data_IF_854043385466
#
_entry.id   IF_854043385466
#
_cell.length_a   1.000
_cell.length_b   1.000
_cell.length_c   1.000
_cell.angle_alpha   90.00
_cell.angle_beta   90.00
_cell.angle_gamma   90.00
#
_symmetry.space_group_name_H-M   'P 1'
#
loop_
_entity.id
_entity.type
_entity.pdbx_description
1 polymer ?
#
# COMPACT_ATOMS: atom_id res chain seq x y z
N UNK A 1 5.59 -9.71 5.78
CA UNK A 1 6.68 -8.11 5.57
C UNK A 1 7.86 -8.52 5.78
N UNK A 2 8.37 -9.60 6.58
CA UNK A 2 9.86 -9.47 6.42
C UNK A 2 10.87 -9.05 5.22
N UNK A 3 10.21 -9.95 4.30
CA UNK A 3 11.12 -9.88 3.20
C UNK A 3 11.44 -7.93 2.75
N UNK A 4 10.92 -7.13 3.68
CA UNK A 4 10.82 -5.79 3.49
C UNK A 4 11.45 -4.82 4.28
N UNK A 5 12.18 -5.57 5.15
CA UNK A 5 13.34 -5.31 6.64
C UNK A 5 13.98 -3.88 5.98
N UNK A 6 14.07 -2.86 6.44
CA UNK A 6 14.99 -1.52 6.49
C UNK A 6 14.71 -1.09 5.59
N UNK A 7 13.65 -1.13 4.71
CA UNK A 7 12.92 -0.38 3.97
C UNK A 7 11.28 0.75 4.14
N UNK A 8 11.37 1.34 3.93
CA UNK A 8 10.03 2.29 3.97
C UNK A 8 8.96 1.78 3.24
N UNK A 9 7.67 1.43 3.39
CA UNK A 9 6.94 1.07 2.78
C UNK A 9 5.42 1.41 2.99
N UNK A 10 5.16 1.71 2.18
CA UNK A 10 3.71 2.15 1.90
C UNK A 10 2.89 0.71 1.61
N UNK A 11 2.05 0.27 3.06
CA UNK A 11 0.81 -1.06 2.74
C UNK A 11 -0.32 -0.32 2.85
N UNK A 12 -1.13 -1.12 1.37
CA UNK A 12 -2.39 -0.65 1.23
C UNK A 12 -2.79 -2.05 1.36
N UNK A 13 -3.97 -1.92 2.30
CA UNK A 13 -5.05 -2.80 2.49
C UNK A 13 -6.47 -3.30 1.73
N UNK A 14 -6.68 -3.46 0.79
CA UNK A 14 -7.99 -2.77 -0.42
C UNK A 14 -8.48 -4.11 -0.97
N UNK A 15 -9.54 -4.19 -1.62
CA UNK A 15 -9.88 -5.43 -2.65
C UNK A 15 -10.77 -4.71 -4.15
N UNK A 16 -11.01 -5.28 -4.87
CA UNK A 16 -11.69 -4.98 -6.18
C UNK A 16 -13.20 -4.60 -5.76
N UNK A 17 -13.62 -4.67 -5.32
CA UNK A 17 -15.06 -5.04 -5.02
C UNK A 17 -14.86 -3.29 -3.81
N UNK A 18 -13.99 -2.73 -3.73
CA UNK A 18 -13.87 -1.08 -2.89
C UNK A 18 -14.22 -0.01 -4.10
N UNK A 19 -15.07 0.81 -3.86
CA UNK A 19 -15.18 1.91 -4.83
C UNK A 19 -13.85 3.00 -4.28
N UNK A 20 -13.96 3.08 -3.06
CA UNK A 20 -12.78 4.05 -2.07
C UNK A 20 -11.44 4.04 -3.01
N UNK A 21 -11.26 2.59 -2.73
CA UNK A 21 -9.94 1.87 -2.84
C UNK A 21 -9.46 2.02 -4.32
N UNK A 22 -10.96 1.99 -5.22
CA UNK A 22 -9.97 2.15 -6.76
C UNK A 22 -9.96 3.55 -6.88
N UNK A 23 -10.90 4.48 -6.37
CA UNK A 23 -10.37 5.68 -6.25
C UNK A 23 -8.86 6.15 -5.91
N UNK A 24 -8.33 5.52 -5.20
CA UNK A 24 -7.28 6.12 -4.76
C UNK A 24 -6.19 5.26 -4.96
N UNK A 25 -6.03 4.39 -6.40
CA UNK A 25 -4.83 3.92 -6.58
C UNK A 25 -4.35 4.27 -7.79
N UNK A 26 -5.21 5.30 -8.52
CA UNK A 26 -4.31 6.40 -9.23
C UNK A 26 -2.92 7.20 -8.93
N UNK A 27 -3.73 7.52 -7.71
CA UNK A 27 -2.59 8.41 -6.38
C UNK A 27 -1.63 7.70 -5.69
N UNK A 28 -1.62 6.61 -5.86
CA UNK A 28 -0.67 5.49 -5.28
C UNK A 28 0.50 5.33 -6.38
N UNK A 29 -0.31 4.87 -7.25
CA UNK A 29 0.82 4.70 -8.68
C UNK A 29 1.61 5.91 -8.92
N UNK A 30 1.10 7.19 -8.77
CA UNK A 30 2.08 8.69 -8.55
C UNK A 30 3.04 8.83 -8.04
N UNK A 31 2.65 8.25 -6.86
CA UNK A 31 3.40 7.83 -5.72
C UNK A 31 4.29 7.30 -5.92
N UNK A 32 4.23 5.83 -6.60
CA UNK A 32 5.16 4.81 -6.58
C UNK A 32 6.23 5.42 -7.42
N UNK A 33 5.50 5.45 -8.64
CA UNK A 33 6.77 6.27 -9.90
C UNK A 33 7.39 7.69 -9.42
N UNK A 34 6.92 7.88 -8.69
CA UNK A 34 7.81 9.22 -7.72
C UNK A 34 8.98 8.87 -6.98
N UNK A 35 8.82 8.20 -6.13
CA UNK A 35 9.03 7.65 -4.98
C UNK A 35 9.97 6.09 -4.77
N UNK A 36 9.90 5.26 -5.88
CA UNK A 36 10.11 3.81 -5.77
C UNK A 36 11.71 4.02 -6.29
N UNK A 37 11.82 5.07 -7.20
CA UNK A 37 13.48 4.81 -7.43
C UNK A 37 14.21 5.48 -6.37
N UNK A 38 13.60 6.26 -5.28
CA UNK A 38 14.50 6.80 -3.92
C UNK A 38 14.19 6.14 -3.13
N UNK A 39 13.39 4.63 -2.91
CA UNK A 39 13.73 4.05 -1.99
C UNK A 39 12.15 3.15 -1.71
N UNK A 40 11.19 3.65 -1.28
CA UNK A 40 9.67 3.55 -1.78
C UNK A 40 9.66 2.20 -2.23
N UNK A 41 8.99 1.44 -1.41
CA UNK A 41 8.29 0.07 -1.53
C UNK A 41 6.57 -0.06 -1.38
N UNK A 42 6.09 0.00 -2.30
CA UNK A 42 4.78 0.13 -2.01
C UNK A 42 3.92 -1.30 -2.38
N UNK A 43 3.21 -1.93 -1.32
CA UNK A 43 2.77 -3.17 -1.11
C UNK A 43 1.30 -2.94 -1.15
N UNK A 44 0.29 -3.58 -2.04
CA UNK A 44 -0.85 -3.49 -1.77
C UNK A 44 -1.48 -5.29 -1.36
N UNK A 45 -2.11 -4.98 -0.92
CA UNK A 45 -2.33 -6.80 -0.57
C UNK A 45 -4.14 -6.48 -0.67
N UNK A 46 -4.44 -7.79 -1.63
CA UNK A 46 -5.75 -7.93 -1.72
C UNK A 46 -6.54 -8.83 -0.26
N UNK A 47 -7.52 -8.57 -0.26
CA UNK A 47 -8.05 -9.50 1.00
C UNK A 47 -9.62 -9.82 0.26
N UNK A 48 -9.59 -9.57 -1.17
CA UNK A 48 -10.95 -10.29 -2.04
C UNK A 48 -11.09 -11.72 -2.05
N UNK A 49 -12.00 -12.47 -1.77
CA UNK A 49 -12.14 -13.62 -1.60
C UNK A 49 -11.57 -14.37 -2.71
N UNK A 50 -11.42 -16.30 -1.99
CA UNK A 50 -11.11 -16.95 -3.04
C UNK A 50 -11.32 -16.57 -4.12
N UNK A 51 -10.42 -17.41 -5.55
CA UNK A 51 -10.84 -17.46 -7.01
C UNK A 51 -10.75 -15.94 -7.54
N UNK A 52 -10.68 -14.83 -6.84
CA UNK A 52 -10.12 -13.45 -7.31
C UNK A 52 -8.83 -13.46 -8.24
N UNK A 53 -7.85 -13.81 -8.20
CA UNK A 53 -6.19 -13.58 -8.81
C UNK A 53 -6.93 -13.23 -10.49
N UNK A 54 -7.43 -13.36 -11.21
CA UNK A 54 -8.03 -12.91 -12.82
C UNK A 54 -8.50 -12.08 -12.60
N UNK A 55 -9.58 -11.58 -11.31
CA UNK A 55 -10.12 -10.04 -11.12
C UNK A 55 -9.08 -8.90 -11.23
N UNK A 56 -8.23 -9.48 -9.99
CA UNK A 56 -7.27 -8.51 -9.36
C UNK A 56 -6.31 -8.42 -10.54
N UNK A 57 -5.66 -9.42 -11.20
CA UNK A 57 -4.95 -8.53 -12.90
C UNK A 57 -5.62 -8.31 -13.22
N UNK A 58 -6.58 -8.28 -13.70
CA UNK A 58 -7.84 -7.47 -14.73
C UNK A 58 -7.78 -5.76 -14.46
N UNK A 59 -7.83 -5.85 -13.27
CA UNK A 59 -7.52 -4.59 -12.04
C UNK A 59 -6.68 -3.77 -12.52
N UNK A 60 -5.45 -4.39 -12.09
CA UNK A 60 -3.99 -3.85 -12.08
C UNK A 60 -3.73 -3.65 -13.60
N UNK A 61 -4.20 -4.28 -14.41
CA UNK A 61 -3.60 -3.68 -15.87
C UNK A 61 -4.27 -2.44 -16.36
N UNK A 62 -6.13 -2.61 -15.89
CA UNK A 62 -6.60 -1.68 -16.03
C UNK A 62 -6.09 0.01 -15.82
N UNK A 63 -5.83 0.15 -14.59
CA UNK A 63 -5.21 1.27 -13.69
C UNK A 63 -3.57 1.25 -13.78
N UNK A 64 -2.93 0.50 -14.90
CA UNK A 64 -1.07 0.29 -14.62
C UNK A 64 -0.66 0.44 -13.93
N UNK A 65 -0.93 -0.47 -12.71
CA UNK A 65 -0.75 -0.65 -11.51
C UNK A 65 1.02 -1.23 -11.69
N UNK A 66 2.10 -0.67 -11.57
CA UNK A 66 3.40 -1.34 -11.32
C UNK A 66 4.08 -1.38 -9.87
N UNK A 67 3.34 -1.25 -9.01
CA UNK A 67 3.43 -1.88 -7.99
C UNK A 67 3.55 -3.13 -7.19
N UNK A 68 3.99 -3.82 -6.20
CA UNK A 68 3.75 -5.11 -5.38
C UNK A 68 2.34 -5.40 -5.20
N UNK A 69 1.28 -6.05 -6.23
CA UNK A 69 0.30 -6.67 -5.47
C UNK A 69 0.60 -7.71 -4.52
N UNK A 70 -0.24 -8.17 -3.22
CA UNK A 70 -0.22 -9.48 -2.76
C UNK A 70 -1.53 -9.94 -2.85
N UNK A 71 -1.77 -11.19 -3.10
CA UNK A 71 -3.15 -11.41 -2.38
C UNK A 71 -3.57 -12.43 -1.11
N UNK A 72 -4.13 -12.40 -0.65
CA UNK A 72 -4.58 -12.65 0.73
C UNK A 72 -6.00 -12.91 0.90
N UNK A 73 -6.59 -13.62 0.67
CA UNK A 73 -7.60 -14.33 1.07
C UNK A 73 -8.28 -14.58 2.57
N UNK A 74 -6.83 -15.38 3.11
CA UNK A 74 -7.24 -15.70 4.65
C UNK A 74 -7.79 -14.99 5.75
N UNK A 75 -7.57 -13.47 5.21
CA UNK A 75 -8.12 -12.63 6.45
C UNK A 75 -6.62 -12.71 7.60
N UNK A 76 -5.75 -13.24 7.05
CA UNK A 76 -4.39 -13.22 8.05
C UNK A 76 -3.72 -11.73 8.25
N UNK A 77 -3.87 -10.64 6.88
CA UNK A 77 -3.07 -9.52 7.44
C UNK A 77 -4.63 -8.59 7.46
N UNK A 78 -5.42 -8.79 7.63
CA UNK A 78 -6.81 -7.66 8.51
C UNK A 78 -6.32 -7.92 9.71
N UNK A 79 -5.94 -9.53 10.20
CA UNK A 79 -5.81 -9.62 11.46
C UNK A 79 -4.83 -9.04 12.49
N UNK A 80 -3.37 -9.23 11.83
CA UNK A 80 -2.74 -8.84 11.79
C UNK A 80 -2.24 -7.48 12.15
N UNK A 81 -2.59 -6.71 11.26
CA UNK A 81 -2.91 -5.08 11.41
C UNK A 81 -4.25 -4.58 12.36
N UNK A 82 -5.24 -5.28 12.03
CA UNK A 82 -6.00 -5.01 13.18
C UNK A 82 -7.20 -4.29 12.12
N UNK A 83 -7.25 -4.44 11.09
CA UNK A 83 -8.13 -3.31 10.24
C UNK A 83 -9.21 -3.72 10.34
N UNK A 84 -10.47 -3.47 10.36
CA UNK A 84 -11.61 -3.03 10.43
C UNK A 84 -12.59 -3.36 9.30
N UNK A 85 -11.65 -2.77 8.03
CA UNK A 85 -12.84 -2.31 6.50
C UNK A 85 -11.78 -2.16 5.46
N UNK A 86 -12.10 -1.89 4.44
CA UNK A 86 -11.32 -0.99 3.01
C UNK A 86 -11.39 0.05 2.84
N UNK A 87 -10.55 1.02 2.21
CA UNK A 87 -9.18 0.69 2.31
C UNK A 87 -8.44 1.52 3.64
N UNK A 88 -7.57 0.57 4.20
CA UNK A 88 -6.30 0.86 5.32
C UNK A 88 -5.16 1.13 5.08
N UNK A 89 -4.24 2.02 4.97
CA UNK A 89 -2.91 1.88 4.61
C UNK A 89 -2.03 2.49 6.01
N UNK A 90 -1.05 2.44 5.56
CA UNK A 90 -0.16 2.18 6.50
C UNK A 90 1.40 2.38 5.93
N UNK A 91 1.74 3.61 6.76
CA UNK A 91 3.20 4.28 5.92
C UNK A 91 4.16 3.73 7.28
N UNK A 92 5.33 2.48 6.81
CA UNK A 92 6.17 1.60 7.68
C UNK A 92 7.50 2.19 7.20
N UNK A 93 8.13 2.66 8.72
CA UNK A 93 9.21 3.43 8.49
C UNK A 93 10.41 2.05 8.56
N UNK A 94 11.74 2.47 8.52
CA UNK A 94 13.39 1.48 8.04
C UNK A 94 13.01 0.18 9.22
N UNK A 95 12.55 1.04 10.23
CA UNK A 95 12.65 -0.19 11.84
C UNK A 95 11.83 -0.78 11.71
N UNK A 96 10.74 -0.63 11.04
CA UNK A 96 9.26 -1.51 10.94
C UNK A 96 8.49 -0.78 11.90
N UNK A 97 8.39 0.58 12.15
CA UNK A 97 7.59 1.19 13.14
C UNK A 97 6.87 1.73 12.20
N UNK A 98 5.48 1.69 12.30
CA UNK A 98 4.13 2.11 11.50
C UNK A 98 4.04 4.07 12.05
N UNK A 99 4.41 5.06 10.67
CA UNK A 99 4.38 5.86 11.36
C UNK A 99 3.43 6.61 11.12
N UNK A 100 2.47 5.94 10.33
CA UNK A 100 1.03 7.18 9.86
C UNK A 100 0.18 5.39 9.39
N UNK A 101 -1.24 5.62 10.18
CA UNK A 101 -2.56 4.85 9.58
C UNK A 101 -3.29 5.81 9.26
N UNK A 102 -4.04 5.61 7.84
CA UNK A 102 -5.15 5.76 7.23
C UNK A 102 -6.30 5.04 7.12
N UNK A 103 -7.53 5.35 7.70
CA UNK A 103 -8.73 4.60 7.12
C UNK A 103 -9.43 5.19 6.26
N UNK A 104 -9.69 4.25 5.28
CA UNK A 104 -10.52 5.12 4.01
C UNK A 104 -9.38 6.02 3.41
N UNK A 105 -10.05 5.98 2.03
CA UNK A 105 -9.48 6.92 0.73
C UNK A 105 -8.36 8.00 1.39
N UNK A 106 -7.07 8.02 0.98
CA UNK A 106 -6.67 9.28 0.71
C UNK A 106 -5.66 9.85 -0.30
N UNK A 107 -5.74 10.96 -0.23
CA UNK A 107 -4.54 11.59 -1.50
C UNK A 107 -3.12 10.81 -1.22
N UNK A 108 -2.47 9.91 -1.74
CA UNK A 108 -1.27 9.43 -1.26
C UNK A 108 0.00 10.29 -2.10
N UNK A 109 -0.22 11.29 -3.34
CA UNK A 109 0.36 11.82 -4.06
C UNK A 109 0.21 13.17 -3.69
N UNK A 110 -0.13 13.47 -2.58
CA UNK A 110 -0.17 14.98 -1.64
C UNK A 110 1.09 15.04 -1.52
N UNK A 111 1.34 16.60 -1.26
CA UNK A 111 2.77 17.08 -0.75
C UNK A 111 3.07 16.74 0.05
N UNK A 112 2.00 16.69 1.15
CA UNK A 112 2.25 16.05 2.43
C UNK A 112 2.77 14.86 2.57
N UNK A 113 2.19 14.22 2.05
CA UNK A 113 2.32 12.17 2.05
C UNK A 113 3.40 12.17 1.33
N UNK A 114 4.27 12.44 0.38
CA UNK A 114 5.69 13.02 -0.61
C UNK A 114 6.51 13.25 0.38
N UNK A 115 5.91 14.16 1.44
CA UNK A 115 6.85 14.97 2.58
C UNK A 115 7.30 14.33 3.98
N UNK A 116 6.26 13.33 4.27
CA UNK A 116 6.25 12.43 5.00
C UNK A 116 7.25 10.95 4.42
N UNK A 117 7.13 10.56 3.21
CA UNK A 117 7.51 9.40 3.03
C UNK A 117 9.52 9.56 2.41
N UNK A 118 9.10 10.91 2.16
CA UNK A 118 10.97 11.60 1.77
C UNK A 118 11.55 11.61 2.98
N UNK A 119 11.06 12.34 4.13
CA UNK A 119 11.79 11.88 5.59
C UNK A 119 11.75 10.80 5.96
N UNK A 120 11.14 10.19 5.83
CA UNK A 120 11.01 8.66 6.14
C UNK A 120 12.74 7.56 5.67
N UNK A 121 12.51 8.21 3.87
CA UNK A 121 13.56 7.21 3.53
C UNK A 121 14.64 8.15 3.75
N UNK A 122 15.16 9.75 4.36
CA UNK A 122 16.21 10.26 4.58
C UNK A 122 16.60 9.50 5.98
N UNK A 123 16.23 8.77 6.60
CA UNK A 123 16.15 8.25 7.95
C UNK A 123 17.01 7.11 8.08
N UNK A 124 18.25 6.96 8.71
CA UNK A 124 18.67 5.87 8.71
C UNK A 124 17.81 4.42 9.12
N UNK A 125 18.08 3.50 8.87
CA UNK A 125 17.39 2.18 8.98
C UNK A 125 18.05 1.59 10.41
N UNK A 126 17.94 0.69 10.96
CA UNK A 126 18.46 0.04 12.58
C UNK A 126 18.23 -1.55 11.86
#
# INVERSE_FOLDING_TARGET
>A
LADYKGQVVLLNIWGTFCLPCRDEMPAIEKLNQAMAPKGLRVVAVSIDEPGAEAKIRSFAKEFGLTFQILYNPSGAMENAYQTTGVPETFVIARDGVIRKKVIGASDWNSDGNRALIAQLLAERGR
#
